data_IF_426228453770
#
_entry.id   IF_426228453770
#
_cell.length_a   1.000
_cell.length_b   1.000
_cell.length_c   1.000
_cell.angle_alpha   90.00
_cell.angle_beta   90.00
_cell.angle_gamma   90.00
#
_symmetry.space_group_name_H-M   'P 1'
#
loop_
_entity.id
_entity.type
_entity.pdbx_description
1 polymer ?
#
# COMPACT_ATOMS: atom_id res chain seq x y z
N UNK A 1 48.68 -30.32 -4.02
CA UNK A 1 48.30 -30.16 -5.31
C UNK A 1 46.36 -30.23 -5.51
N UNK A 2 46.06 -31.13 -5.30
CA UNK A 2 44.67 -31.78 -4.87
C UNK A 2 43.62 -31.23 -3.82
N UNK A 3 44.18 -30.81 -2.61
CA UNK A 3 43.76 -30.19 -1.44
C UNK A 3 43.30 -29.02 -1.78
N UNK A 4 44.03 -28.25 -2.39
CA UNK A 4 43.52 -26.53 -2.86
C UNK A 4 42.44 -26.70 -3.78
N UNK A 5 42.27 -27.31 -4.69
CA UNK A 5 41.24 -27.57 -5.76
C UNK A 5 39.77 -27.68 -4.80
N UNK A 6 40.15 -28.94 -3.71
CA UNK A 6 38.58 -29.27 -3.29
C UNK A 6 38.45 -28.12 -2.06
N UNK A 7 39.11 -26.87 -1.31
CA UNK A 7 38.88 -26.05 -0.90
C UNK A 7 38.53 -25.08 -2.06
N UNK A 8 39.09 -24.33 -2.85
CA UNK A 8 38.71 -23.66 -3.62
C UNK A 8 37.02 -24.16 -4.23
N UNK A 9 36.79 -25.32 -4.58
CA UNK A 9 35.38 -25.67 -5.01
C UNK A 9 34.62 -25.63 -4.08
N UNK A 10 34.75 -25.97 -2.98
CA UNK A 10 33.89 -25.78 -1.47
C UNK A 10 33.33 -24.28 -0.92
N UNK A 11 34.50 -23.40 -1.64
CA UNK A 11 34.40 -22.17 -1.33
C UNK A 11 33.39 -21.46 -2.21
N UNK A 12 33.79 -21.51 -3.14
CA UNK A 12 32.91 -21.23 -4.44
C UNK A 12 31.56 -22.00 -4.79
N UNK A 13 31.23 -22.69 -4.30
CA UNK A 13 29.69 -23.78 -3.86
C UNK A 13 28.73 -22.87 -2.69
N UNK A 14 30.16 -22.58 -1.44
CA UNK A 14 29.69 -21.86 -0.21
C UNK A 14 29.13 -20.02 -0.99
N UNK A 15 29.58 -19.64 -1.41
CA UNK A 15 29.51 -18.14 -2.35
C UNK A 15 28.39 -18.36 -2.82
N UNK A 16 28.24 -18.87 -3.89
CA UNK A 16 27.05 -19.38 -4.80
C UNK A 16 25.56 -20.09 -4.01
N UNK A 17 25.60 -20.89 -2.95
CA UNK A 17 25.08 -20.96 -2.09
C UNK A 17 24.07 -20.08 -1.39
N UNK A 18 25.24 -19.31 -0.78
CA UNK A 18 24.83 -17.83 -0.29
C UNK A 18 23.81 -17.08 -0.86
N UNK A 19 24.77 -16.78 -2.47
CA UNK A 19 24.26 -15.65 -3.17
C UNK A 19 22.79 -16.61 -3.98
N UNK A 20 22.63 -18.02 -3.91
CA UNK A 20 21.30 -18.54 -4.49
C UNK A 20 20.23 -18.16 -2.72
N UNK A 21 20.45 -18.54 -1.36
CA UNK A 21 19.64 -18.24 -0.51
C UNK A 21 19.61 -16.47 -0.71
N UNK A 22 20.13 -15.61 -0.67
CA UNK A 22 19.86 -14.02 -0.46
C UNK A 22 18.69 -14.09 -1.93
N UNK A 23 19.19 -14.44 -3.00
CA UNK A 23 18.19 -14.28 -4.08
C UNK A 23 16.50 -14.89 -3.57
N UNK A 24 16.81 -15.98 -2.99
CA UNK A 24 15.08 -16.74 -2.74
C UNK A 24 14.86 -15.94 -1.78
N UNK A 25 15.41 -15.56 -0.84
CA UNK A 25 14.93 -15.07 0.44
C UNK A 25 14.40 -13.50 -0.55
N UNK A 26 15.32 -13.02 -1.11
CA UNK A 26 14.50 -11.31 -1.53
C UNK A 26 13.09 -11.41 -2.68
N UNK A 27 13.31 -12.89 -3.54
CA UNK A 27 12.00 -12.91 -4.17
C UNK A 27 10.75 -13.44 -3.45
N UNK A 28 11.17 -13.82 -2.51
CA UNK A 28 9.96 -14.29 -1.02
C UNK A 28 9.35 -13.34 -0.49
N UNK A 29 10.19 -12.09 -0.17
CA UNK A 29 10.21 -11.19 0.16
C UNK A 29 9.26 -10.07 -0.88
N UNK A 30 9.48 -10.30 -1.94
CA UNK A 30 8.57 -9.39 -2.82
C UNK A 30 7.34 -9.97 -3.19
N UNK A 31 7.07 -11.57 -3.39
CA UNK A 31 5.75 -12.55 -3.32
C UNK A 31 4.61 -11.79 -2.36
N UNK A 32 5.01 -11.15 -1.34
CA UNK A 32 4.93 -11.13 -0.24
C UNK A 32 3.64 -10.05 0.02
N UNK A 33 4.19 -8.65 -0.65
CA UNK A 33 3.12 -7.39 -1.26
C UNK A 33 2.14 -7.52 -1.94
N UNK A 34 1.13 -7.87 -1.10
CA UNK A 34 0.01 -8.42 -1.92
C UNK A 34 -0.53 -7.15 -3.05
N UNK A 35 -1.25 -7.24 -4.31
CA UNK A 35 -1.10 -6.41 -4.97
C UNK A 35 -2.05 -5.21 -3.97
N UNK A 36 -1.76 -3.87 -4.42
CA UNK A 36 -2.83 -2.32 -4.01
C UNK A 36 -3.84 -2.30 -4.86
N UNK A 37 -4.74 -2.78 -4.70
CA UNK A 37 -5.52 -2.51 -5.32
C UNK A 37 -6.70 -1.09 -5.50
N UNK A 38 -6.15 -0.46 -6.84
CA UNK A 38 -6.72 0.68 -7.28
C UNK A 38 -8.72 0.33 -7.79
N UNK A 39 -9.25 1.00 -6.67
CA UNK A 39 -11.09 0.59 -6.88
C UNK A 39 -11.83 1.81 -6.93
N UNK A 40 -12.50 2.06 -8.02
CA UNK A 40 -13.64 2.99 -8.14
C UNK A 40 -15.17 2.22 -7.41
N UNK A 41 -15.43 2.44 -6.88
CA UNK A 41 -16.75 2.03 -5.61
C UNK A 41 -18.01 2.80 -6.19
N UNK A 42 -18.86 1.72 -6.87
CA UNK A 42 -20.15 2.94 -7.57
C UNK A 42 -21.08 2.60 -5.54
N UNK A 43 -22.12 3.56 -6.14
CA UNK A 43 -23.15 3.51 -4.62
C UNK A 43 -23.59 1.97 -4.07
N UNK A 44 -23.70 1.10 -4.90
CA UNK A 44 -24.01 -0.15 -4.45
C UNK A 44 -23.50 -1.25 -4.32
N UNK A 45 -21.77 -0.79 -4.08
CA UNK A 45 -20.65 -1.24 -3.71
C UNK A 45 -20.09 -0.76 -2.28
N UNK A 46 -20.18 -0.17 -2.41
CA UNK A 46 -19.56 1.15 -0.95
C UNK A 46 -20.32 0.24 0.15
N UNK A 47 -21.76 0.07 0.78
CA UNK A 47 -22.36 -0.63 1.84
C UNK A 47 -21.45 -1.44 2.82
N UNK A 48 -21.19 -2.86 1.96
CA UNK A 48 -20.62 -4.02 2.41
C UNK A 48 -19.71 -3.82 2.65
N UNK A 49 -18.54 -3.25 2.64
CA UNK A 49 -17.00 -2.83 2.96
C UNK A 49 -16.93 -1.90 4.23
N UNK A 50 -18.05 -0.70 4.24
CA UNK A 50 -18.10 0.24 5.27
C UNK A 50 -18.90 -0.79 6.25
N UNK A 51 -19.68 -1.20 6.40
CA UNK A 51 -20.24 -1.87 7.85
C UNK A 51 -19.14 -3.33 7.83
N UNK A 52 -18.60 -3.90 6.82
CA UNK A 52 -17.31 -4.98 7.52
C UNK A 52 -16.46 -3.36 8.48
N UNK A 53 -16.03 -2.93 8.39
CA UNK A 53 -15.03 -1.49 8.72
C UNK A 53 -15.22 -1.07 9.73
N UNK A 54 -16.95 -1.41 10.36
CA UNK A 54 -17.70 -0.77 11.47
C UNK A 54 -18.71 0.67 11.16
N UNK A 55 -18.42 0.96 9.97
CA UNK A 55 -19.51 2.28 9.65
C UNK A 55 -20.76 1.92 9.23
N UNK A 56 -21.56 1.43 10.40
CA UNK A 56 -22.75 0.66 10.03
C UNK A 56 -24.23 1.57 10.50
N UNK A 57 -23.77 2.90 11.00
CA UNK A 57 -24.64 3.70 11.19
C UNK A 57 -24.89 5.27 10.04
N UNK A 58 -25.86 5.28 9.72
CA UNK A 58 -26.37 6.70 9.37
C UNK A 58 -25.61 6.51 7.72
N UNK A 59 -25.57 5.15 7.01
CA UNK A 59 -24.96 4.40 5.68
C UNK A 59 -25.58 6.00 4.40
N UNK A 60 -26.54 6.42 4.09
CA UNK A 60 -26.97 7.16 3.55
C UNK A 60 -26.26 8.58 3.44
N UNK A 61 -25.19 9.13 4.16
CA UNK A 61 -24.83 9.88 4.73
C UNK A 61 -23.07 9.79 4.21
N UNK A 62 -23.11 8.68 4.57
CA UNK A 62 -21.55 8.08 4.45
C UNK A 62 -21.38 7.61 2.48
N UNK A 63 -22.68 7.37 1.93
CA UNK A 63 -22.54 7.33 0.54
C UNK A 63 -22.55 8.81 -0.05
N UNK A 64 -23.43 9.42 0.44
CA UNK A 64 -23.34 11.08 0.15
C UNK A 64 -21.57 11.47 -0.39
N UNK A 65 -21.08 11.47 1.17
CA UNK A 65 -20.18 11.93 1.65
C UNK A 65 -19.12 11.20 0.32
N UNK A 66 -18.88 9.73 0.19
CA UNK A 66 -17.93 9.52 -0.52
C UNK A 66 -18.16 9.83 -2.33
N UNK A 67 -19.50 9.80 -2.45
CA UNK A 67 -19.78 9.90 -3.89
C UNK A 67 -19.52 11.63 -4.40
N UNK A 68 -19.88 12.80 -3.34
CA UNK A 68 -19.53 13.77 -3.59
C UNK A 68 -18.23 14.37 -3.34
N UNK A 69 -17.20 13.51 -2.53
CA UNK A 69 -15.91 13.85 -2.29
C UNK A 69 -15.21 13.30 -3.43
N UNK A 70 -15.01 11.37 -3.76
CA UNK A 70 -14.01 11.12 -4.69
C UNK A 70 -15.11 10.11 -5.96
N UNK A 71 -16.16 10.17 -5.81
CA UNK A 71 -16.68 9.34 -6.80
C UNK A 71 -16.47 7.86 -6.56
N UNK A 72 -16.12 8.12 -5.73
CA UNK A 72 -16.30 5.99 -5.37
C UNK A 72 -14.71 6.01 -5.34
N UNK A 73 -13.58 7.04 -6.41
CA UNK A 73 -12.75 6.21 -6.57
C UNK A 73 -10.99 6.45 -5.39
N UNK A 74 -10.63 5.21 -4.97
CA UNK A 74 -9.45 4.85 -4.07
C UNK A 74 -8.63 5.74 -3.98
N UNK A 75 -7.89 6.34 -4.93
CA UNK A 75 -6.69 7.00 -5.60
C UNK A 75 -6.67 8.43 -5.93
N UNK A 76 -8.04 8.63 -5.63
CA UNK A 76 -8.23 10.30 -6.15
C UNK A 76 -7.16 11.02 -5.18
N UNK A 77 -6.37 11.63 -5.85
CA UNK A 77 -5.34 13.25 -5.42
C UNK A 77 -6.04 14.70 -5.33
N UNK A 78 -6.76 14.77 -4.91
CA UNK A 78 -7.06 16.52 -5.26
C UNK A 78 -6.17 17.39 -4.73
N UNK A 79 -5.58 19.01 -5.44
CA UNK A 79 -5.08 19.85 -5.07
C UNK A 79 -4.10 19.89 -6.29
N UNK A 80 -2.76 20.64 -5.96
CA UNK A 80 -2.94 21.43 -4.54
C UNK A 80 -4.04 22.80 -4.74
N UNK A 81 -4.07 22.70 -2.92
CA UNK A 81 -4.64 23.91 -2.64
C UNK A 81 -4.45 25.26 -2.50
N UNK A 82 -4.42 26.39 -1.86
CA UNK A 82 -4.07 27.54 -2.09
C UNK A 82 -2.74 27.68 -1.02
N UNK A 83 -2.23 26.55 -0.06
CA UNK A 83 -1.28 27.00 1.00
C UNK A 83 -0.82 25.28 0.40
N UNK A 84 -0.54 25.00 -0.41
CA UNK A 84 0.05 23.86 -0.68
C UNK A 84 -0.08 22.68 -0.56
N UNK A 85 -1.76 22.19 0.25
CA UNK A 85 -2.03 20.69 0.96
C UNK A 85 -2.84 20.52 -0.20
N UNK A 86 -2.62 18.98 -0.24
CA UNK A 86 -3.59 17.89 -0.76
C UNK A 86 -4.33 17.18 -0.04
N UNK A 87 -5.58 16.45 -0.81
CA UNK A 87 -6.77 15.69 -0.20
C UNK A 87 -6.58 14.24 -1.15
N UNK A 88 -6.64 12.98 -0.33
CA UNK A 88 -6.40 11.88 -0.67
C UNK A 88 -7.09 10.94 -0.79
N UNK A 89 -7.63 10.20 -1.69
CA UNK A 89 -7.90 8.40 -1.65
C UNK A 89 -9.63 8.48 -1.67
N UNK A 90 -10.83 7.93 -0.80
CA UNK A 90 -11.73 7.95 -1.25
C UNK A 90 -12.79 8.89 -0.33
N UNK A 91 -12.07 9.24 0.82
CA UNK A 91 -12.83 10.21 1.50
C UNK A 91 -12.20 11.44 1.58
N UNK A 92 -11.01 11.65 0.72
CA UNK A 92 -10.29 12.67 0.66
C UNK A 92 -9.95 13.80 1.98
N UNK A 93 -8.92 12.81 2.05
CA UNK A 93 -8.16 12.89 3.54
C UNK A 93 -7.08 14.15 3.44
N UNK A 94 -6.99 15.29 4.35
CA UNK A 94 -6.48 16.14 4.28
C UNK A 94 -4.56 15.75 4.12
N UNK A 95 -3.75 16.24 3.36
CA UNK A 95 -2.49 16.40 4.09
C UNK A 95 -1.72 17.29 5.30
N UNK A 96 -2.67 18.44 5.26
CA UNK A 96 -2.37 19.36 6.24
C UNK A 96 -2.14 18.77 7.79
N UNK A 97 -3.29 18.39 8.11
CA UNK A 97 -4.13 18.11 9.06
C UNK A 97 -4.31 16.13 9.57
N UNK A 98 -4.37 15.63 8.39
CA UNK A 98 -4.49 14.01 8.91
C UNK A 98 -3.34 12.80 8.63
N UNK A 99 -2.60 13.28 7.52
CA UNK A 99 -1.54 12.67 6.98
C UNK A 99 -0.59 13.21 5.98
N UNK A 100 0.71 12.82 6.03
CA UNK A 100 1.54 13.93 5.46
C UNK A 100 3.30 12.99 6.55
N UNK A 101 4.15 13.07 6.22
CA UNK A 101 5.21 12.43 6.91
C UNK A 101 5.22 13.20 8.50
N UNK A 102 4.88 14.03 9.44
CA UNK A 102 4.57 14.45 10.69
C UNK A 102 3.27 14.69 10.82
N UNK A 103 2.36 14.23 10.25
CA UNK A 103 0.85 14.14 10.50
C UNK A 103 0.24 12.65 11.38
N UNK A 104 -0.35 12.67 12.45
CA UNK A 104 -1.13 12.28 13.06
C UNK A 104 -1.56 11.00 12.38
N UNK A 105 -2.02 10.79 11.16
CA UNK A 105 -2.05 9.33 10.09
C UNK A 105 -0.74 8.89 9.31
N UNK A 106 0.11 9.21 9.42
CA UNK A 106 1.59 9.12 8.92
C UNK A 106 1.52 9.35 7.46
N UNK A 107 1.69 8.48 6.71
CA UNK A 107 2.03 8.72 4.91
C UNK A 107 0.70 9.19 4.64
N UNK A 108 0.67 9.41 3.37
CA UNK A 108 -0.91 9.60 2.08
C UNK A 108 0.27 8.75 1.00
#
# INVERSE_FOLDING_TARGET
>A
RRQTCVIVQINLLQETKMMLQTVILAVALVTISGPVAAIVYNLCQLPEPLTIYGIDTNMPDWLCLIMAASGGNTTLVAGPNSIGSYFYGLFQISSRYWCGLNGPGGDC
#
